data_IF_543501031760
#
_entry.id   IF_543501031760
#
_cell.length_a   1.000
_cell.length_b   1.000
_cell.length_c   1.000
_cell.angle_alpha   90.00
_cell.angle_beta   90.00
_cell.angle_gamma   90.00
#
_symmetry.space_group_name_H-M   'P 1'
#
loop_
_entity.id
_entity.type
_entity.pdbx_description
1 polymer ?
#
# COMPACT_ATOMS: atom_id res chain seq x y z
N UNK A 1 -31.14 -16.43 -15.68
CA UNK A 1 -30.82 -16.93 -16.84
C UNK A 1 -29.47 -17.20 -16.94
N UNK A 2 -29.21 -18.64 -16.96
CA UNK A 2 -27.59 -18.91 -16.42
C UNK A 2 -27.40 -19.47 -18.44
N UNK A 3 -26.49 -18.62 -18.73
CA UNK A 3 -25.39 -18.80 -20.34
C UNK A 3 -24.38 -20.14 -19.18
N UNK A 4 -24.14 -21.26 -19.75
CA UNK A 4 -22.98 -22.12 -19.67
C UNK A 4 -22.29 -21.75 -21.26
N UNK A 5 -21.21 -21.72 -21.04
CA UNK A 5 -20.48 -21.73 -22.55
C UNK A 5 -19.90 -22.88 -22.25
N UNK A 6 -20.12 -23.52 -23.36
CA UNK A 6 -19.19 -24.96 -23.20
C UNK A 6 -18.03 -24.61 -24.40
N UNK A 7 -17.12 -24.69 -23.35
CA UNK A 7 -16.03 -24.86 -24.24
C UNK A 7 -15.76 -26.77 -24.79
N UNK A 8 -15.94 -26.95 -26.39
CA UNK A 8 -15.19 -28.09 -26.73
C UNK A 8 -14.00 -27.94 -27.74
N UNK A 9 -12.95 -28.67 -27.07
CA UNK A 9 -11.92 -28.98 -28.10
C UNK A 9 -12.26 -30.46 -29.00
N UNK A 10 -12.01 -30.45 -29.91
CA UNK A 10 -11.87 -31.54 -31.31
C UNK A 10 -10.51 -32.26 -31.18
N UNK A 11 -10.22 -32.93 -30.37
CA UNK A 11 -8.91 -33.80 -30.59
C UNK A 11 -9.60 -35.34 -30.61
N UNK A 12 -9.83 -36.34 -31.56
CA UNK A 12 -10.09 -37.40 -31.58
C UNK A 12 -10.88 -38.23 -30.39
N UNK A 13 -12.15 -39.04 -30.72
CA UNK A 13 -12.69 -39.76 -30.10
C UNK A 13 -12.24 -40.32 -28.93
N UNK A 14 -12.94 -39.50 -27.87
CA UNK A 14 -13.74 -40.62 -26.74
C UNK A 14 -14.38 -39.50 -25.69
N UNK A 15 -15.47 -39.39 -26.48
CA UNK A 15 -16.59 -38.05 -25.32
C UNK A 15 -16.66 -39.39 -23.78
N UNK A 16 -15.93 -38.72 -22.45
CA UNK A 16 -16.15 -39.40 -21.47
C UNK A 16 -17.03 -38.06 -21.01
N UNK A 17 -18.59 -38.48 -20.39
CA UNK A 17 -18.98 -37.11 -19.27
C UNK A 17 -18.52 -37.38 -18.09
N UNK A 18 -18.07 -36.21 -17.66
CA UNK A 18 -17.79 -35.90 -16.25
C UNK A 18 -19.12 -35.97 -15.51
N UNK A 19 -19.25 -37.17 -14.53
CA UNK A 19 -20.71 -37.07 -13.86
C UNK A 19 -19.54 -36.51 -12.72
N UNK A 20 -20.84 -35.62 -11.69
CA UNK A 20 -20.16 -34.82 -10.21
C UNK A 20 -20.59 -36.11 -9.60
N UNK A 21 -19.37 -36.37 -8.98
CA UNK A 21 -19.22 -37.51 -7.74
C UNK A 21 -18.77 -36.74 -6.17
N UNK A 22 -19.99 -36.58 -5.72
CA UNK A 22 -20.18 -36.00 -4.48
C UNK A 22 -19.80 -37.09 -3.30
N UNK A 23 -18.82 -37.50 -2.88
CA UNK A 23 -19.09 -38.25 -2.02
C UNK A 23 -17.00 -38.26 -1.11
N UNK A 24 -17.12 -38.45 0.30
CA UNK A 24 -15.85 -38.42 0.68
C UNK A 24 -15.06 -39.97 0.82
N UNK A 25 -15.31 -40.43 0.09
CA UNK A 25 -14.95 -42.36 -0.27
C UNK A 25 -14.28 -42.36 -0.89
N UNK A 26 -13.85 -42.21 -2.05
CA UNK A 26 -12.66 -42.70 -2.97
C UNK A 26 -11.40 -42.23 -3.25
N UNK A 27 -10.53 -42.35 -2.06
CA UNK A 27 -8.93 -42.39 -2.06
C UNK A 27 -7.87 -43.15 -2.16
N UNK A 28 -8.39 -44.45 -2.48
CA UNK A 28 -7.51 -45.56 -2.86
C UNK A 28 -7.62 -46.47 -4.32
N UNK A 29 -7.36 -45.71 -5.59
CA UNK A 29 -6.99 -46.04 -6.56
C UNK A 29 -6.52 -45.32 -7.17
N UNK A 30 -5.47 -44.52 -7.39
CA UNK A 30 -4.38 -43.80 -8.65
C UNK A 30 -3.22 -44.30 -8.73
N UNK A 31 -2.58 -44.74 -9.78
CA UNK A 31 -1.82 -45.57 -10.29
C UNK A 31 -0.20 -44.73 -9.88
N UNK A 32 0.72 -45.44 -9.56
CA UNK A 32 2.14 -45.12 -10.41
C UNK A 32 2.32 -43.70 -11.15
N UNK A 33 2.76 -42.88 -10.20
CA UNK A 33 3.86 -41.69 -10.91
C UNK A 33 4.72 -41.88 -12.10
N UNK A 34 4.48 -41.09 -13.21
CA UNK A 34 5.51 -41.30 -14.45
C UNK A 34 6.26 -40.29 -14.29
N UNK A 35 7.62 -40.85 -14.57
CA UNK A 35 8.97 -39.98 -14.04
C UNK A 35 9.28 -39.69 -15.47
N UNK A 36 9.86 -38.36 -15.50
CA UNK A 36 10.19 -37.06 -16.41
C UNK A 36 11.05 -38.04 -17.82
N UNK A 37 11.23 -39.36 -18.16
CA UNK A 37 12.12 -40.12 -18.78
C UNK A 37 11.38 -40.31 -20.14
N UNK A 38 10.32 -40.20 -20.38
CA UNK A 38 9.48 -40.99 -21.06
C UNK A 38 8.56 -40.59 -22.34
N UNK A 39 9.04 -38.93 -22.24
CA UNK A 39 8.35 -38.46 -23.77
C UNK A 39 9.51 -37.89 -24.53
N UNK A 40 9.66 -38.27 -25.76
CA UNK A 40 10.23 -37.55 -26.84
C UNK A 40 9.13 -36.59 -27.82
N UNK A 41 10.60 -35.63 -27.75
CA UNK A 41 9.46 -34.87 -28.47
C UNK A 41 8.50 -34.27 -29.36
N UNK A 42 7.67 -34.93 -29.70
CA UNK A 42 6.55 -34.59 -30.68
C UNK A 42 5.86 -33.21 -31.13
N UNK A 43 6.57 -32.46 -32.08
CA UNK A 43 6.16 -31.49 -32.40
C UNK A 43 5.68 -30.04 -32.01
N UNK A 44 5.95 -29.05 -32.43
CA UNK A 44 5.18 -27.90 -31.70
C UNK A 44 3.46 -27.90 -32.90
N UNK A 45 2.50 -28.13 -31.88
CA UNK A 45 1.37 -27.56 -31.78
C UNK A 45 1.23 -26.09 -31.14
N UNK A 46 1.29 -25.13 -31.89
CA UNK A 46 0.81 -23.71 -31.62
C UNK A 46 -0.64 -23.79 -31.46
N UNK A 47 -0.92 -23.90 -29.88
CA UNK A 47 -2.54 -23.45 -29.75
C UNK A 47 -2.28 -21.70 -29.74
N UNK A 48 -3.19 -21.33 -30.79
CA UNK A 48 -3.38 -19.78 -31.50
C UNK A 48 -5.05 -19.51 -30.09
N UNK A 49 -4.81 -19.17 -28.79
CA UNK A 49 -5.92 -18.53 -28.25
C UNK A 49 -5.95 -17.44 -28.85
N UNK A 50 -7.25 -16.88 -29.39
CA UNK A 50 -8.34 -15.62 -29.51
C UNK A 50 -8.62 -15.30 -28.60
N UNK A 51 -8.14 -14.76 -27.96
CA UNK A 51 -9.22 -13.84 -26.70
C UNK A 51 -9.65 -12.45 -27.27
N UNK A 52 -10.86 -12.28 -27.63
CA UNK A 52 -11.48 -11.08 -27.28
C UNK A 52 -12.06 -10.42 -26.30
N UNK A 53 -11.52 -9.48 -26.16
CA UNK A 53 -11.91 -8.86 -24.46
C UNK A 53 -12.44 -7.92 -24.93
N UNK A 54 -13.69 -8.14 -25.32
CA UNK A 54 -14.95 -6.88 -24.33
C UNK A 54 -14.44 -7.07 -22.35
N UNK A 55 -15.10 -5.66 -22.27
CA UNK A 55 -14.92 -4.93 -20.88
C UNK A 55 -15.05 -6.01 -19.74
N UNK A 56 -13.97 -7.11 -18.96
CA UNK A 56 -14.74 -7.47 -18.09
C UNK A 56 -13.12 -8.18 -17.09
N UNK A 57 -13.06 -7.15 -16.28
CA UNK A 57 -11.54 -7.84 -15.21
C UNK A 57 -12.16 -9.82 -15.06
N UNK A 58 -10.79 -10.37 -15.95
CA UNK A 58 -10.88 -12.13 -15.15
C UNK A 58 -9.56 -11.89 -14.70
N UNK A 59 -9.83 -11.97 -13.41
CA UNK A 59 -8.75 -12.89 -12.68
C UNK A 59 -8.56 -14.44 -12.29
N UNK A 60 -7.64 -14.26 -13.36
CA UNK A 60 -6.87 -15.87 -14.24
C UNK A 60 -6.27 -16.49 -12.57
N UNK A 61 -7.04 -17.21 -11.85
CA UNK A 61 -6.49 -17.90 -10.59
C UNK A 61 -5.91 -19.40 -11.11
N UNK A 62 -5.06 -19.52 -12.40
CA UNK A 62 -4.65 -20.32 -12.90
C UNK A 62 -2.95 -20.18 -12.90
N UNK A 63 -2.57 -21.34 -12.19
CA UNK A 63 -1.02 -21.70 -11.94
C UNK A 63 -0.37 -21.47 -13.46
N UNK A 64 -0.04 -20.99 -14.42
CA UNK A 64 0.76 -20.62 -15.56
C UNK A 64 2.23 -20.75 -15.26
N UNK A 65 2.57 -22.15 -15.32
CA UNK A 65 3.73 -22.43 -15.35
C UNK A 65 4.34 -21.34 -16.07
N UNK A 66 5.34 -20.24 -16.00
CA UNK A 66 5.93 -19.55 -16.87
C UNK A 66 6.99 -20.28 -17.76
N UNK A 67 6.33 -20.75 -18.76
CA UNK A 67 7.49 -21.39 -19.83
C UNK A 67 8.01 -20.42 -20.51
N UNK A 68 9.56 -20.56 -20.47
CA UNK A 68 10.58 -18.98 -20.77
C UNK A 68 10.74 -19.21 -22.31
N UNK A 69 9.79 -18.44 -22.78
CA UNK A 69 9.84 -17.92 -24.12
C UNK A 69 9.48 -16.25 -24.18
N UNK A 70 10.28 -15.59 -25.86
CA UNK A 70 10.21 -14.20 -25.84
C UNK A 70 8.57 -13.60 -25.91
N UNK A 71 7.84 -14.34 -26.14
CA UNK A 71 6.47 -13.78 -26.51
C UNK A 71 5.95 -13.34 -24.62
N UNK A 72 6.21 -14.00 -23.21
CA UNK A 72 6.22 -12.95 -22.62
C UNK A 72 6.88 -11.92 -22.18
N UNK A 73 7.49 -11.67 -22.45
CA UNK A 73 8.14 -10.13 -22.96
C UNK A 73 7.35 -8.84 -23.51
N UNK A 74 6.93 -9.32 -24.34
CA UNK A 74 5.96 -9.00 -25.40
C UNK A 74 4.47 -8.80 -24.58
N UNK A 75 4.01 -9.30 -24.01
CA UNK A 75 2.71 -9.83 -23.00
C UNK A 75 3.05 -8.69 -21.94
N UNK A 76 4.25 -9.07 -21.08
CA UNK A 76 4.52 -7.91 -19.94
C UNK A 76 4.57 -6.32 -20.83
N UNK A 77 4.72 -6.40 -21.89
CA UNK A 77 4.95 -4.96 -22.34
C UNK A 77 3.79 -4.35 -22.46
N UNK A 78 2.66 -5.21 -23.17
CA UNK A 78 1.48 -4.65 -23.66
C UNK A 78 0.43 -4.46 -21.71
N UNK A 79 0.91 -5.53 -20.79
CA UNK A 79 0.11 -5.51 -19.59
C UNK A 79 1.17 -4.06 -19.27
N UNK A 80 1.99 -3.80 -19.35
CA UNK A 80 2.83 -2.34 -18.58
C UNK A 80 1.90 -1.06 -19.59
N UNK A 81 1.98 -1.16 -20.32
CA UNK A 81 1.20 -0.08 -21.71
C UNK A 81 0.21 0.19 -21.39
N UNK A 82 -0.92 -0.68 -20.91
CA UNK A 82 -2.43 -0.88 -20.62
C UNK A 82 -2.27 0.08 -18.87
N UNK A 83 -1.66 0.13 -18.20
CA UNK A 83 -1.48 0.91 -17.28
C UNK A 83 -2.01 -0.19 -15.91
N UNK A 84 -1.71 -1.54 -16.27
CA UNK A 84 -1.79 -2.60 -15.12
C UNK A 84 -0.88 -2.76 -14.32
N UNK A 85 -0.32 -2.01 -13.28
CA UNK A 85 1.25 -1.22 -12.40
C UNK A 85 1.26 -2.84 -11.16
N UNK A 86 -0.13 -3.56 -11.43
CA UNK A 86 0.53 -4.63 -9.98
C UNK A 86 1.12 -5.64 -10.86
N UNK A 87 2.13 -6.36 -10.30
CA UNK A 87 2.10 -7.62 -10.97
C UNK A 87 2.32 -8.67 -9.24
N UNK A 88 2.05 -9.81 -9.94
CA UNK A 88 1.25 -10.63 -8.62
C UNK A 88 3.04 -11.22 -7.92
N UNK A 89 2.76 -11.46 -6.56
CA UNK A 89 4.34 -11.13 -5.98
C UNK A 89 5.34 -12.32 -6.62
N UNK A 90 5.01 -13.62 -7.11
CA UNK A 90 5.17 -14.35 -7.99
C UNK A 90 5.96 -13.96 -9.42
N UNK A 91 5.64 -13.05 -9.87
CA UNK A 91 5.80 -12.13 -10.81
C UNK A 91 7.21 -11.44 -10.97
N UNK A 92 7.21 -10.53 -9.55
CA UNK A 92 7.90 -9.82 -8.83
C UNK A 92 9.45 -10.70 -8.61
N UNK A 93 9.19 -11.68 -7.90
CA UNK A 93 10.15 -12.67 -7.28
C UNK A 93 11.05 -13.12 -8.35
N UNK A 94 9.83 -13.68 -9.51
CA UNK A 94 11.00 -13.97 -11.28
C UNK A 94 11.80 -12.89 -11.67
N UNK A 95 11.05 -11.44 -11.93
CA UNK A 95 12.04 -10.56 -12.46
C UNK A 95 12.72 -10.28 -11.33
N UNK A 96 13.43 -10.68 -10.10
CA UNK A 96 14.39 -10.02 -9.57
C UNK A 96 15.31 -11.20 -9.67
N UNK A 97 14.90 -12.49 -9.93
CA UNK A 97 15.60 -14.10 -9.94
C UNK A 97 16.12 -13.52 -10.95
N UNK A 98 15.65 -13.11 -12.32
CA UNK A 98 16.35 -13.08 -13.94
C UNK A 98 16.95 -11.34 -14.10
N UNK A 99 17.31 -10.82 -12.72
CA UNK A 99 17.38 -9.24 -13.08
C UNK A 99 16.92 -8.35 -14.19
N UNK A 100 15.34 -8.54 -14.34
CA UNK A 100 14.81 -7.90 -15.52
C UNK A 100 14.32 -6.56 -14.45
N UNK A 101 14.88 -5.44 -14.99
CA UNK A 101 15.11 -4.08 -14.05
C UNK A 101 13.76 -3.64 -14.00
N UNK A 102 12.70 -3.79 -13.69
CA UNK A 102 11.73 -2.69 -13.49
C UNK A 102 12.00 -1.40 -13.57
N UNK A 103 11.85 -0.57 -14.52
CA UNK A 103 11.68 0.89 -14.66
C UNK A 103 11.46 1.57 -13.71
N UNK A 104 11.89 1.80 -12.50
CA UNK A 104 11.51 3.26 -11.99
C UNK A 104 10.73 4.33 -12.55
N UNK A 105 10.83 4.39 -13.60
CA UNK A 105 9.60 5.24 -14.41
C UNK A 105 8.40 4.99 -13.89
N UNK A 106 7.85 3.70 -14.05
CA UNK A 106 6.38 3.27 -14.07
C UNK A 106 5.78 3.58 -12.41
N UNK A 107 6.45 3.68 -11.36
CA UNK A 107 6.03 3.91 -10.14
C UNK A 107 6.18 5.80 -10.28
N UNK A 108 6.95 6.46 -11.02
CA UNK A 108 7.10 7.70 -10.99
C UNK A 108 5.48 8.25 -11.83
N UNK A 109 5.50 7.55 -12.52
CA UNK A 109 4.33 8.02 -13.88
C UNK A 109 2.98 7.77 -12.97
N UNK A 110 2.40 6.66 -11.86
CA UNK A 110 1.92 6.03 -11.24
C UNK A 110 1.61 7.37 -10.12
N UNK A 111 2.42 8.40 -9.54
CA UNK A 111 2.87 9.11 -8.46
C UNK A 111 2.35 10.10 -9.45
N UNK A 112 2.33 10.54 -10.13
CA UNK A 112 1.98 12.10 -11.32
C UNK A 112 0.33 11.53 -11.40
N UNK A 113 -0.37 10.51 -11.39
CA UNK A 113 -1.58 10.22 -11.27
C UNK A 113 -2.43 10.24 -10.27
N UNK A 114 -1.72 10.62 -8.86
CA UNK A 114 -2.33 10.84 -7.55
C UNK A 114 -2.53 12.15 -7.53
N UNK A 115 -4.13 12.37 -7.08
CA UNK A 115 -4.74 13.22 -6.03
C UNK A 115 -3.76 14.26 -5.66
N UNK A 116 -3.12 13.97 -4.34
CA UNK A 116 -2.22 14.64 -3.37
C UNK A 116 -0.95 13.52 -3.08
N UNK A 117 -0.67 14.26 -1.58
CA UNK A 117 1.10 13.26 -1.35
C UNK A 117 0.33 13.76 0.47
N UNK A 118 0.37 12.35 1.01
CA UNK A 118 -0.04 12.00 2.41
C UNK A 118 2.30 12.19 2.77
N UNK A 119 2.08 13.54 3.88
CA UNK A 119 3.48 13.32 3.77
C UNK A 119 3.14 13.62 5.36
N UNK A 120 4.25 13.13 6.17
CA UNK A 120 5.18 12.81 7.54
C UNK A 120 5.89 12.64 7.62
N UNK A 121 6.71 12.81 8.97
CA UNK A 121 7.65 12.26 9.54
C UNK A 121 7.24 11.02 10.09
N UNK A 122 8.20 9.95 9.53
CA UNK A 122 8.32 8.01 10.23
C UNK A 122 7.76 8.41 11.48
N UNK A 123 6.69 7.27 11.62
CA UNK A 123 6.11 6.78 12.75
C UNK A 123 5.15 7.92 13.35
N UNK A 124 4.73 8.63 12.24
CA UNK A 124 3.29 9.75 12.90
C UNK A 124 2.20 9.45 12.52
N UNK A 125 1.81 8.12 12.09
CA UNK A 125 0.49 7.19 12.17
C UNK A 125 -0.11 7.03 10.35
N UNK A 126 1.55 7.07 9.36
CA UNK A 126 0.98 6.91 7.93
C UNK A 126 -0.28 5.37 7.90
N UNK A 127 0.20 4.46 8.39
CA UNK A 127 -0.39 3.55 8.23
C UNK A 127 -1.74 3.32 8.44
N UNK A 128 -2.19 3.77 9.51
CA UNK A 128 -3.45 4.11 10.08
C UNK A 128 -4.16 5.34 9.28
N UNK A 129 -4.04 6.32 9.13
CA UNK A 129 -4.53 7.24 8.17
C UNK A 129 -4.71 6.40 7.04
N UNK A 130 -3.40 5.80 6.30
CA UNK A 130 -3.42 5.07 4.64
C UNK A 130 -4.66 4.24 4.49
N UNK A 131 -4.85 3.51 5.77
CA UNK A 131 -5.85 2.30 5.82
C UNK A 131 -7.41 2.88 5.97
N UNK A 132 -7.55 4.05 6.56
CA UNK A 132 -8.98 4.90 6.99
C UNK A 132 -9.43 4.90 5.54
N UNK A 133 -8.03 5.69 4.74
CA UNK A 133 -8.07 6.55 3.34
C UNK A 133 -8.58 5.30 2.44
N UNK A 134 -8.03 4.40 2.14
CA UNK A 134 -8.28 3.27 1.79
C UNK A 134 -9.61 2.63 1.15
N UNK A 135 -9.79 2.42 2.90
CA UNK A 135 -11.30 1.73 3.28
C UNK A 135 -12.47 2.45 2.85
N UNK A 136 -11.90 4.15 3.02
CA UNK A 136 -13.27 4.80 2.97
C UNK A 136 -13.11 5.04 1.35
N UNK A 137 -12.24 5.59 0.59
CA UNK A 137 -12.31 5.83 -0.56
C UNK A 137 -12.15 4.64 -1.87
N UNK A 138 -12.27 3.47 -1.37
CA UNK A 138 -12.60 2.24 -2.60
C UNK A 138 -11.06 2.10 -3.34
N UNK A 139 -10.17 3.45 -2.86
CA UNK A 139 -8.81 3.77 -3.80
C UNK A 139 -7.38 3.37 -3.30
N UNK A 140 -6.68 2.82 -3.79
CA UNK A 140 -5.47 2.71 -3.15
C UNK A 140 -4.86 3.99 -3.13
N UNK A 141 -3.63 3.83 -2.03
CA UNK A 141 -2.87 4.49 -1.12
C UNK A 141 -1.23 3.78 -2.05
N UNK A 142 -0.49 4.87 -2.45
CA UNK A 142 0.65 4.67 -3.33
C UNK A 142 2.04 4.40 -1.84
N UNK A 143 2.48 3.61 -1.69
CA UNK A 143 4.00 3.71 -0.85
C UNK A 143 4.88 4.38 -1.31
N UNK A 144 5.71 4.71 -0.13
CA UNK A 144 7.45 5.48 -0.36
C UNK A 144 7.65 5.36 -1.69
N UNK A 145 8.11 6.63 -2.44
CA UNK A 145 9.27 6.09 -3.78
C UNK A 145 10.41 5.37 -3.52
N UNK A 146 10.22 4.51 -4.15
CA UNK A 146 11.82 3.69 -4.17
C UNK A 146 11.90 2.80 -3.27
N UNK A 147 11.08 2.88 -2.22
CA UNK A 147 10.64 1.71 -1.55
C UNK A 147 9.98 0.38 -2.14
N UNK A 148 10.23 -0.78 -2.51
CA UNK A 148 9.53 -1.74 -2.95
C UNK A 148 8.57 -2.11 -2.22
N UNK A 149 9.07 -1.97 -1.19
CA UNK A 149 8.43 -3.04 0.49
C UNK A 149 7.82 -2.19 1.00
N UNK A 150 7.55 -0.70 0.57
CA UNK A 150 6.35 0.03 1.23
C UNK A 150 4.96 0.04 -0.24
N UNK A 151 4.18 -1.08 0.40
CA UNK A 151 3.36 -1.10 -1.12
C UNK A 151 1.65 -0.90 -0.47
N UNK A 152 0.84 -0.82 -1.06
CA UNK A 152 -0.42 0.18 -0.73
C UNK A 152 -1.12 -0.84 0.34
N UNK A 153 -1.90 -0.59 1.09
CA UNK A 153 -2.22 -0.92 2.54
C UNK A 153 -3.45 -1.90 2.25
N UNK A 154 -4.15 -2.30 1.32
CA UNK A 154 -5.03 -3.41 1.01
C UNK A 154 -4.20 -4.40 0.32
N UNK A 155 -3.12 -4.18 -0.03
CA UNK A 155 -2.00 -5.63 -0.47
C UNK A 155 -1.08 -6.29 0.73
N UNK A 156 -1.56 -5.54 2.24
CA UNK A 156 -1.31 -6.62 2.88
C UNK A 156 -1.83 -7.26 3.26
N UNK A 157 -1.44 -8.46 4.16
CA UNK A 157 -2.47 -9.54 4.66
C UNK A 157 -3.02 -9.39 6.03
N UNK A 158 -4.13 -9.14 6.18
CA UNK A 158 -4.64 -8.96 7.46
C UNK A 158 -5.47 -10.25 7.92
N UNK A 159 -5.97 -10.28 9.30
CA UNK A 159 -6.49 -10.99 10.06
C UNK A 159 -8.17 -11.49 9.77
N UNK A 160 -8.47 -10.35 9.05
CA UNK A 160 -9.66 -10.81 8.07
C UNK A 160 -9.40 -9.84 6.83
N UNK A 161 -9.05 -10.67 5.53
CA UNK A 161 -8.67 -10.71 4.15
C UNK A 161 -9.45 -10.02 3.60
N UNK A 162 -10.79 -9.87 3.78
CA UNK A 162 -11.68 -9.18 3.40
C UNK A 162 -12.13 -8.02 3.30
N UNK A 163 -11.80 -7.02 4.66
CA UNK A 163 -11.69 -5.78 5.06
C UNK A 163 -11.46 -4.75 3.96
N UNK A 164 -10.82 -5.03 3.24
CA UNK A 164 -10.07 -4.39 1.97
C UNK A 164 -10.08 -4.83 0.75
N UNK A 165 -10.99 -5.55 0.39
CA UNK A 165 -11.51 -6.24 -1.24
C UNK A 165 -12.06 -5.09 -2.13
N UNK A 166 -12.88 -4.45 -1.97
CA UNK A 166 -13.09 -3.30 -2.67
C UNK A 166 -12.60 -2.29 -3.02
N UNK A 167 -11.07 -2.32 -2.09
CA UNK A 167 -10.52 -1.22 -2.81
C UNK A 167 -9.57 -1.33 -4.24
N UNK A 168 -9.62 -0.91 -5.16
CA UNK A 168 -9.38 -1.29 -6.78
C UNK A 168 -8.62 0.36 -7.29
N UNK A 169 -8.59 -0.16 -8.40
CA UNK A 169 -8.57 1.49 -9.28
C UNK A 169 -7.61 2.43 -8.96
N UNK A 170 -7.36 3.65 -9.76
CA UNK A 170 -5.78 4.55 -9.22
C UNK A 170 -5.44 4.96 -8.24
N UNK A 171 -4.27 4.77 -7.89
CA UNK A 171 -3.94 5.71 -6.29
C UNK A 171 -4.30 6.96 -6.11
N UNK A 172 -4.69 7.22 -5.03
CA UNK A 172 -5.34 8.72 -4.37
C UNK A 172 -4.43 9.62 -4.13
N UNK A 173 -3.52 8.76 -3.24
CA UNK A 173 -2.05 9.53 -2.39
C UNK A 173 -0.93 9.25 -2.65
N UNK A 174 -0.10 9.52 -2.74
CA UNK A 174 1.43 8.91 -2.51
C UNK A 174 1.94 9.49 -1.08
N UNK A 175 2.61 8.75 -0.34
CA UNK A 175 3.02 8.48 0.82
C UNK A 175 4.69 9.05 0.55
N UNK A 176 5.08 9.99 1.30
CA UNK A 176 6.21 10.79 1.38
C UNK A 176 7.21 10.77 2.87
N UNK A 177 8.36 10.39 3.19
CA UNK A 177 8.55 10.95 3.90
C UNK A 177 9.53 12.25 4.05
N UNK A 178 10.47 12.61 3.01
CA UNK A 178 11.14 13.36 2.35
C UNK A 178 10.11 14.76 1.14
N UNK A 179 10.76 15.90 1.55
CA UNK A 179 9.85 16.64 0.49
C UNK A 179 10.78 16.71 -0.88
N UNK A 180 11.42 16.66 -1.18
CA UNK A 180 12.61 15.77 -2.97
C UNK A 180 11.55 15.03 -3.52
N UNK A 181 10.99 14.14 -2.63
CA UNK A 181 10.00 12.93 -3.42
C UNK A 181 9.00 13.03 -3.95
N UNK A 182 7.91 14.26 -3.40
CA UNK A 182 6.91 14.86 -3.72
C UNK A 182 7.15 15.43 -5.69
N UNK A 183 6.06 14.27 -6.12
CA UNK A 183 5.90 15.32 -7.78
C UNK A 183 5.37 16.36 -7.62
N UNK A 184 6.59 17.31 -9.29
CA UNK A 184 5.65 18.35 -9.37
C UNK A 184 5.27 17.99 -11.11
N UNK A 185 4.12 18.74 -10.87
CA UNK A 185 3.68 20.13 -9.85
C UNK A 185 2.78 19.93 -8.90
N UNK A 186 3.03 21.18 -8.01
CA UNK A 186 2.61 21.01 -6.54
C UNK A 186 1.04 20.44 -6.71
N UNK A 187 0.98 19.48 -5.44
CA UNK A 187 -0.18 18.78 -5.48
C UNK A 187 -1.05 19.58 -3.97
N UNK A 188 -2.31 19.09 -3.89
CA UNK A 188 -3.04 18.92 -2.71
C UNK A 188 -1.45 18.04 -1.49
N UNK A 189 -1.63 18.70 -0.02
CA UNK A 189 -0.62 17.58 0.78
C UNK A 189 -1.81 17.63 2.20
N UNK A 190 -1.85 16.11 2.48
CA UNK A 190 -2.14 15.61 3.64
C UNK A 190 -1.28 15.81 4.27
N UNK A 191 -0.99 16.64 5.80
CA UNK A 191 0.18 16.51 6.14
C UNK A 191 0.16 15.65 7.87
N UNK A 192 0.77 14.88 8.04
CA UNK A 192 0.50 14.34 9.41
C UNK A 192 1.08 14.95 10.38
N UNK A 193 0.80 15.40 11.68
CA UNK A 193 1.81 16.04 12.32
C UNK A 193 1.43 15.42 13.72
N UNK A 194 3.04 14.78 14.47
CA UNK A 194 2.69 13.78 15.76
C UNK A 194 4.07 14.92 16.39
N UNK A 195 3.26 14.74 17.37
CA UNK A 195 4.10 15.38 18.67
C UNK A 195 6.13 14.91 18.30
N UNK A 196 7.03 15.76 18.46
CA UNK A 196 8.24 15.50 18.08
C UNK A 196 8.89 14.42 18.52
N UNK A 197 8.26 14.72 20.38
CA UNK A 197 8.87 14.10 21.42
C UNK A 197 8.20 12.29 21.32
N UNK A 198 7.71 12.20 20.37
CA UNK A 198 7.32 10.74 20.29
C UNK A 198 7.82 10.08 19.19
N UNK A 199 7.66 11.36 17.80
CA UNK A 199 7.79 10.51 16.71
C UNK A 199 9.31 10.29 16.37
N UNK A 200 10.46 11.90 16.47
CA UNK A 200 11.55 11.29 16.70
C UNK A 200 12.24 10.30 17.48
N UNK A 201 12.35 10.00 18.54
CA UNK A 201 12.68 9.08 19.30
C UNK A 201 12.41 7.28 19.06
N UNK A 202 11.25 7.50 17.84
CA UNK A 202 10.39 6.04 17.87
C UNK A 202 11.16 5.80 17.00
N UNK A 203 11.51 6.74 15.82
CA UNK A 203 12.20 6.65 14.61
C UNK A 203 13.56 6.43 14.48
N UNK A 204 14.27 7.49 15.44
CA UNK A 204 15.79 7.26 15.88
C UNK A 204 16.27 5.87 15.90
N UNK A 205 15.80 5.28 17.56
CA UNK A 205 16.15 4.48 18.32
C UNK A 205 15.50 3.23 17.41
N UNK A 206 14.58 2.85 17.18
CA UNK A 206 14.56 1.98 15.94
C UNK A 206 15.82 1.53 14.70
N UNK A 207 16.41 3.11 14.03
CA UNK A 207 17.47 2.67 14.01
C UNK A 207 19.05 2.94 13.49
N UNK A 208 19.15 2.88 15.78
CA UNK A 208 20.39 2.93 15.83
C UNK A 208 20.39 0.95 16.66
N UNK A 209 19.15 0.40 16.70
CA UNK A 209 19.36 -1.12 16.41
C UNK A 209 19.44 -1.44 15.50
N UNK A 210 19.31 -1.07 14.14
CA UNK A 210 19.79 -1.17 12.95
C UNK A 210 20.43 -0.60 12.26
N UNK A 211 21.84 -0.29 13.57
CA UNK A 211 23.65 0.11 13.40
C UNK A 211 23.50 1.48 12.45
N UNK A 212 22.23 1.88 12.74
CA UNK A 212 22.65 3.60 11.97
C UNK A 212 22.77 4.41 12.81
N UNK A 213 24.05 5.34 12.60
CA UNK A 213 24.87 6.36 13.22
C UNK A 213 24.23 7.59 13.24
N UNK A 214 23.63 7.96 12.35
CA UNK A 214 22.41 9.14 11.87
C UNK A 214 22.33 9.96 12.96
N UNK A 215 23.04 11.14 13.40
CA UNK A 215 23.05 12.22 14.36
C UNK A 215 21.33 12.15 14.66
N UNK A 216 20.99 12.65 15.95
CA UNK A 216 19.93 12.81 16.66
C UNK A 216 19.09 14.38 16.01
N UNK A 217 20.40 15.29 15.30
CA UNK A 217 20.29 16.92 15.12
C UNK A 217 20.19 16.61 13.57
N UNK A 218 20.40 15.55 12.78
CA UNK A 218 19.33 15.40 11.87
C UNK A 218 18.27 14.56 11.66
N UNK A 219 17.79 14.25 12.28
CA UNK A 219 16.67 13.84 12.63
C UNK A 219 15.55 14.59 13.17
N UNK A 220 16.08 15.73 13.99
CA UNK A 220 15.63 17.02 14.17
C UNK A 220 15.10 17.76 12.92
N UNK A 221 16.85 17.90 12.38
CA UNK A 221 16.38 18.65 11.10
C UNK A 221 15.68 18.20 9.62
N UNK A 222 15.78 16.95 9.83
CA UNK A 222 14.43 16.27 9.04
C UNK A 222 13.21 15.96 9.04
N UNK A 223 12.64 16.20 10.74
CA UNK A 223 11.67 16.66 11.03
C UNK A 223 10.89 18.19 10.63
N UNK A 224 11.61 19.33 11.04
CA UNK A 224 11.45 20.94 11.07
C UNK A 224 11.80 21.13 9.48
N UNK A 225 12.35 20.28 8.84
CA UNK A 225 12.10 20.64 7.04
C UNK A 225 11.08 20.35 6.22
N UNK A 226 10.30 19.18 7.47
CA UNK A 226 8.86 18.91 6.83
C UNK A 226 7.77 20.09 6.69
N UNK A 227 7.99 21.11 8.11
CA UNK A 227 7.35 21.62 8.73
C UNK A 227 7.39 22.97 7.87
N UNK A 228 8.59 23.12 7.64
CA UNK A 228 8.63 24.40 6.88
C UNK A 228 8.65 24.21 5.47
N UNK A 229 8.54 23.17 4.94
CA UNK A 229 7.89 22.89 3.08
C UNK A 229 6.18 22.97 3.22
N UNK A 230 6.01 22.26 4.70
CA UNK A 230 4.13 22.94 4.87
C UNK A 230 3.61 24.10 5.00
N UNK A 231 4.38 24.76 5.22
CA UNK A 231 4.55 26.26 5.48
C UNK A 231 4.63 27.14 4.30
N UNK A 232 5.78 26.70 3.53
CA UNK A 232 6.23 27.51 2.97
C UNK A 232 5.46 26.62 1.57
N UNK A 233 4.16 25.55 1.29
CA UNK A 233 3.91 24.96 0.06
C UNK A 233 2.52 25.94 -0.44
N UNK A 234 2.42 26.49 -1.72
CA UNK A 234 1.36 27.15 -2.23
C UNK A 234 0.36 26.72 -2.35
N UNK A 235 0.23 25.44 -2.58
CA UNK A 235 -1.05 24.64 -2.76
C UNK A 235 -1.82 24.24 -1.76
N UNK A 236 -2.84 23.84 -1.67
CA UNK A 236 -4.04 22.94 -0.75
C UNK A 236 -3.30 22.56 0.77
N UNK A 237 -3.26 22.39 1.81
CA UNK A 237 -3.14 21.81 2.97
C UNK A 237 -4.03 21.37 3.43
N UNK A 238 -3.75 20.13 4.38
CA UNK A 238 -4.71 19.73 5.14
C UNK A 238 -3.34 18.82 6.35
N UNK A 239 -3.76 19.78 7.22
CA UNK A 239 -2.94 19.02 8.45
C UNK A 239 -3.99 17.99 9.74
N UNK A 240 -3.38 17.05 9.93
CA UNK A 240 -3.88 16.03 10.51
C UNK A 240 -2.87 15.78 11.75
N UNK A 241 -3.47 16.44 12.94
CA UNK A 241 -3.05 15.91 14.29
C UNK A 241 -2.86 14.36 14.60
N UNK A 242 -1.42 13.64 15.17
CA UNK A 242 -1.60 12.23 15.07
C UNK A 242 -2.99 11.90 16.59
N UNK A 243 -2.84 12.60 17.48
CA UNK A 243 -3.72 12.80 18.79
C UNK A 243 -4.79 12.39 18.37
N UNK A 244 -5.64 13.53 17.51
CA UNK A 244 -6.89 13.72 16.77
C UNK A 244 -7.34 12.29 16.00
N UNK A 245 -6.32 11.72 15.62
CA UNK A 245 -6.50 10.47 14.48
C UNK A 245 -6.48 9.54 15.56
N UNK A 246 -5.84 9.44 16.67
CA UNK A 246 -5.84 8.42 17.58
C UNK A 246 -7.41 8.33 18.01
N UNK A 247 -7.47 9.43 19.16
CA UNK A 247 -8.63 9.77 20.20
C UNK A 247 -10.19 10.06 18.97
N UNK A 248 -10.00 10.73 18.13
CA UNK A 248 -11.34 11.08 17.45
C UNK A 248 -11.52 10.68 15.98
N UNK A 249 -10.65 9.43 15.08
CA UNK A 249 -10.23 9.39 13.90
C UNK A 249 -11.72 9.47 13.17
N UNK A 250 -13.11 9.32 13.80
CA UNK A 250 -14.07 9.45 13.12
C UNK A 250 -14.54 11.09 12.19
N UNK A 251 -14.06 12.04 13.11
CA UNK A 251 -13.75 13.40 13.01
C UNK A 251 -12.48 13.75 11.89
N UNK A 252 -11.69 12.85 12.25
CA UNK A 252 -10.30 13.47 11.29
C UNK A 252 -10.74 12.68 9.46
N UNK A 253 -11.34 11.42 9.37
CA UNK A 253 -11.67 11.04 8.26
C UNK A 253 -12.34 11.76 8.02
N UNK A 254 -13.79 12.66 8.36
CA UNK A 254 -14.90 13.53 7.52
C UNK A 254 -14.29 14.81 6.92
N UNK A 255 -12.75 15.23 7.72
CA UNK A 255 -12.05 16.34 7.45
C UNK A 255 -11.10 16.12 6.17
N UNK A 256 -10.52 14.59 6.31
CA UNK A 256 -9.78 14.26 5.45
C UNK A 256 -10.67 14.03 4.29
N UNK A 257 -11.71 13.46 4.23
CA UNK A 257 -12.51 13.01 2.96
C UNK A 257 -13.58 14.82 2.02
N UNK A 258 -13.65 15.15 3.16
CA UNK A 258 -14.11 16.69 2.54
C UNK A 258 -12.57 17.57 1.53
N UNK A 259 -11.23 17.01 2.64
CA UNK A 259 -10.36 17.76 1.90
C UNK A 259 -10.03 17.41 0.56
N UNK A 260 -10.00 15.84 0.13
CA UNK A 260 -10.31 15.41 -1.05
C UNK A 260 -11.13 15.26 -2.00
N UNK A 261 -12.58 15.62 -1.97
CA UNK A 261 -13.36 15.78 -2.52
C UNK A 261 -13.99 14.44 -2.64
N UNK A 262 -14.30 13.43 -1.83
CA UNK A 262 -14.69 11.89 -2.27
C UNK A 262 -15.95 12.12 -1.12
N UNK A 263 -16.71 11.86 -1.72
CA UNK A 263 -18.13 11.15 -1.85
C UNK A 263 -18.27 9.62 -1.23
N UNK A 264 -18.38 8.97 -0.60
CA UNK A 264 -18.41 7.95 -0.07
C UNK A 264 -18.96 7.30 1.01
N UNK A 265 -20.39 7.94 1.26
CA UNK A 265 -21.14 7.87 2.70
C UNK A 265 -20.89 6.82 2.88
N UNK A 266 -21.17 5.63 2.83
CA UNK A 266 -21.44 3.79 2.53
C UNK A 266 -20.29 3.87 3.50
N UNK A 267 -19.07 3.81 3.24
CA UNK A 267 -17.84 3.15 4.04
C UNK A 267 -17.48 4.60 5.05
N UNK A 268 -17.76 5.85 4.99
CA UNK A 268 -17.60 6.76 5.92
C UNK A 268 -18.50 6.30 7.09
N UNK A 269 -20.12 5.81 6.99
CA UNK A 269 -20.55 5.72 8.07
C UNK A 269 -20.13 3.71 8.59
N UNK A 270 -19.90 3.26 7.62
CA UNK A 270 -19.12 2.16 8.43
C UNK A 270 -17.88 2.29 9.29
N UNK A 271 -17.00 3.15 8.74
CA UNK A 271 -16.24 3.49 9.10
C UNK A 271 -16.51 4.19 10.79
N UNK A 272 -17.65 5.49 10.92
CA UNK A 272 -17.92 5.54 11.74
C UNK A 272 -17.97 4.81 13.10
N UNK A 273 -19.41 4.08 12.85
CA UNK A 273 -19.90 2.80 13.40
C UNK A 273 -18.80 1.82 14.26
N UNK A 274 -17.73 1.43 13.25
CA UNK A 274 -16.68 0.34 13.72
C UNK A 274 -14.91 0.50 13.61
N UNK A 275 -14.47 1.72 13.79
CA UNK A 275 -13.24 2.47 13.73
C UNK A 275 -12.49 2.11 14.69
N UNK A 276 -13.28 1.68 15.88
CA UNK A 276 -12.11 0.74 16.77
C UNK A 276 -12.15 -0.90 16.64
N UNK A 277 -12.59 -1.41 15.83
CA UNK A 277 -12.47 -2.89 15.32
C UNK A 277 -11.44 -2.43 14.18
N UNK A 278 -11.72 -1.61 13.74
CA UNK A 278 -10.70 -0.74 11.97
C UNK A 278 -9.55 -1.03 12.82
N UNK A 279 -9.41 0.11 13.69
CA UNK A 279 -7.62 0.29 13.79
C UNK A 279 -7.17 -1.05 14.79
N UNK A 280 -8.08 -2.22 15.71
CA UNK A 280 -7.20 -2.86 15.63
C UNK A 280 -6.51 -3.77 14.76
N UNK A 281 -7.68 -4.07 13.62
CA UNK A 281 -7.26 -4.70 12.45
C UNK A 281 -6.06 -4.13 11.82
N UNK A 282 -5.97 -2.90 11.46
CA UNK A 282 -4.99 -2.15 11.05
C UNK A 282 -3.67 -2.88 11.41
N UNK A 283 -3.48 -3.04 12.76
CA UNK A 283 -2.51 -3.13 13.73
C UNK A 283 -2.24 -4.90 12.88
N UNK A 284 -2.95 -5.82 12.71
CA UNK A 284 -2.39 -6.76 12.12
C UNK A 284 -1.97 -7.08 10.77
N UNK A 285 -1.72 -6.38 10.19
CA UNK A 285 -1.26 -6.53 8.60
C UNK A 285 0.18 -7.03 8.59
N UNK A 286 0.24 -8.19 8.23
CA UNK A 286 1.55 -8.75 7.75
C UNK A 286 1.76 -7.95 5.80
N UNK A 287 3.38 -8.69 6.06
CA UNK A 287 3.89 -8.41 4.90
C UNK A 287 4.14 -6.70 4.68
N UNK A 288 4.35 -6.42 5.64
CA UNK A 288 4.70 -4.98 5.66
C UNK A 288 6.09 -4.94 6.09
N UNK A 289 7.14 -3.84 5.52
CA UNK A 289 8.78 -3.82 5.98
C UNK A 289 8.84 -3.36 6.97
N UNK A 290 7.89 -2.23 7.72
CA UNK A 290 7.92 -1.66 8.68
C UNK A 290 6.70 -1.46 9.44
N UNK A 291 6.86 -1.64 10.65
CA UNK A 291 5.56 -1.76 11.47
C UNK A 291 5.25 -2.99 12.61
N UNK A 292 5.48 -2.23 13.72
CA UNK A 292 5.47 -3.21 15.07
C UNK A 292 6.19 -4.02 15.29
N UNK A 293 7.65 -3.68 15.05
CA UNK A 293 8.49 -4.09 16.24
C UNK A 293 7.91 -4.01 17.85
N UNK A 294 7.61 -5.16 18.01
CA UNK A 294 7.50 -5.47 19.81
C UNK A 294 8.35 -4.28 20.16
N UNK A 295 8.94 -3.11 20.37
CA UNK A 295 9.56 -1.75 20.83
C UNK A 295 9.12 -2.22 22.20
N UNK A 296 8.92 -3.23 23.22
CA UNK A 296 8.17 -3.15 24.55
C UNK A 296 8.97 -1.77 24.88
N UNK A 297 8.03 -1.00 25.61
CA UNK A 297 8.61 0.04 25.73
C UNK A 297 9.68 0.32 26.96
N UNK A 298 10.55 0.59 25.71
CA UNK A 298 11.95 1.06 26.49
C UNK A 298 11.15 3.09 26.34
N UNK A 299 11.47 2.85 27.59
CA UNK A 299 11.40 4.45 28.10
C UNK A 299 12.55 4.88 27.23
N UNK A 300 12.09 6.08 26.53
CA UNK A 300 12.87 7.07 25.98
C UNK A 300 13.92 7.43 26.68
N UNK A 301 15.13 6.96 27.01
CA UNK A 301 15.95 7.74 27.52
C UNK A 301 15.65 9.28 27.93
N UNK A 302 15.26 9.75 29.14
CA UNK A 302 15.05 11.10 29.84
C UNK A 302 16.47 11.96 28.83
N UNK A 303 17.26 11.15 29.29
CA UNK A 303 17.93 12.52 28.47
C UNK A 303 18.33 12.23 27.05
N UNK A 304 17.84 11.54 26.34
CA UNK A 304 17.56 11.51 24.65
C UNK A 304 16.24 13.01 24.36
N UNK A 305 15.64 12.57 25.66
CA UNK A 305 14.49 13.66 25.43
C UNK A 305 14.61 14.97 25.63
N UNK A 306 15.49 14.77 26.54
CA UNK A 306 15.98 16.62 27.08
C UNK A 306 16.72 17.45 25.52
N UNK A 307 17.50 16.04 25.15
CA UNK A 307 18.40 16.99 24.04
C UNK A 307 17.49 16.82 22.63
N UNK A 308 16.39 16.13 22.24
CA UNK A 308 15.77 16.58 21.64
C UNK A 308 14.69 17.54 21.60
N UNK A 309 14.24 17.99 22.92
CA UNK A 309 13.52 19.25 23.42
C UNK A 309 14.15 20.65 22.90
N UNK A 310 15.69 20.39 23.65
CA UNK A 310 16.80 21.95 23.60
C UNK A 310 17.05 21.84 22.17
N UNK A 311 17.20 20.97 20.89
CA UNK A 311 17.53 20.62 19.87
C UNK A 311 16.24 21.54 19.01
N UNK A 312 14.85 21.25 19.32
CA UNK A 312 13.75 21.46 18.88
C UNK A 312 13.17 22.99 19.28
N UNK A 313 13.71 23.69 20.41
CA UNK A 313 13.18 24.91 20.97
C UNK A 313 14.02 26.14 19.67
N UNK A 314 14.89 25.92 19.18
CA UNK A 314 15.80 26.49 18.54
C UNK A 314 14.62 26.66 17.18
N UNK A 315 13.63 26.18 17.09
CA UNK A 315 12.72 26.17 15.35
C UNK A 315 11.82 27.06 15.58
N UNK A 316 11.35 28.37 15.40
CA UNK A 316 10.12 28.99 15.75
C UNK A 316 8.61 28.34 15.30
N UNK A 317 8.87 27.76 14.08
CA UNK A 317 8.01 26.87 13.19
C UNK A 317 7.43 26.17 13.72
N UNK A 318 7.73 24.93 15.34
CA UNK A 318 6.93 23.84 15.66
C UNK A 318 6.13 24.80 16.98
N UNK A 319 6.77 25.94 16.99
CA UNK A 319 5.90 26.48 18.66
C UNK A 319 4.33 26.71 17.97
N UNK A 320 4.62 27.06 16.95
CA UNK A 320 2.40 27.46 16.19
C UNK A 320 2.24 26.70 16.84
N UNK A 321 2.43 25.24 16.18
CA UNK A 321 1.44 24.03 16.08
C UNK A 321 0.87 22.98 17.59
N UNK A 322 1.95 23.75 18.60
CA UNK A 322 1.89 22.96 19.64
C UNK A 322 2.07 23.49 20.82
N UNK A 323 2.32 24.69 20.79
CA UNK A 323 2.50 25.93 22.35
C UNK A 323 0.88 26.62 22.69
N UNK A 324 0.36 26.91 21.29
CA UNK A 324 -0.93 27.61 21.41
C UNK A 324 -1.93 26.54 21.59
N UNK A 325 -2.80 26.73 22.73
CA UNK A 325 -3.83 25.79 23.07
C UNK A 325 -4.84 25.55 21.72
N UNK A 326 -5.00 24.37 21.23
CA UNK A 326 -5.46 24.74 19.87
C UNK A 326 -7.47 24.38 20.02
N UNK A 327 -7.66 26.22 19.90
CA UNK A 327 -8.80 26.28 20.98
C UNK A 327 -10.30 26.33 19.85
N UNK A 328 -10.01 26.05 19.24
CA UNK A 328 -11.13 24.98 18.00
C UNK A 328 -10.63 23.82 17.69
N UNK A 329 -11.00 22.71 18.30
CA UNK A 329 -11.51 21.22 17.74
C UNK A 329 -11.65 21.22 16.16
N UNK A 330 -11.34 21.78 15.20
CA UNK A 330 -11.61 20.92 14.22
C UNK A 330 -9.89 20.31 13.77
N UNK A 331 -10.51 19.10 13.78
CA UNK A 331 -9.67 17.89 13.39
C UNK A 331 -8.50 17.98 12.49
N UNK A 332 -8.82 19.06 11.15
CA UNK A 332 -7.92 19.10 10.10
C UNK A 332 -7.56 20.75 10.35
N UNK A 333 -6.09 21.23 10.49
CA UNK A 333 -6.16 23.01 9.91
C UNK A 333 -5.87 22.86 8.28
N UNK A 334 -6.68 23.46 7.65
CA UNK A 334 -6.59 23.97 6.37
C UNK A 334 -5.59 25.53 6.45
N UNK A 335 -4.82 25.33 5.68
CA UNK A 335 -3.59 26.17 5.63
C UNK A 335 -3.73 26.31 4.33
#
# INVERSE_FOLDING_TARGET
MVVCANVSCQCNNMAVPFSYLNSKADRRQIGTFWTPSDCEPQNDRIIELKVEVESRVIAIKTNIILMIRSKTREYLKKVLRKGYYFLPVRVRNYCEKHRIKFKKHARHKLALTTFGTLLSYPRSGNHWLRFIIEYISSSPTLGHLGDINDISIHQNEFTDNTILRHVAGKPILLKAHNTHKIPKPQKPIIFILRHPYDAIPRHAFLRLSNNDTTPLEEHVKSYMSLIDFVEAHKGQVSIVMYDDLVKNPASVARCVFKFLQIENDHYLRKFETNHTELAELSKTGKKRVWGGVNYKNKTVDADIKAKIIHLIDQYDSWQKYFKQPMNNHESCIKI
#
